data_IF_705233687598
#
_entry.id   IF_705233687598
#
_cell.length_a   1.000
_cell.length_b   1.000
_cell.length_c   1.000
_cell.angle_alpha   90.00
_cell.angle_beta   90.00
_cell.angle_gamma   90.00
#
_symmetry.space_group_name_H-M   'P 1'
#
loop_
_entity.id
_entity.type
_entity.pdbx_description
1 polymer ?
#
# COMPACT_ATOMS: atom_id res chain seq x y z
N UNK A 1 -14.54 -23.60 -10.03
CA UNK A 1 -14.42 -23.56 -10.03
C UNK A 1 -13.95 -22.44 -10.47
N UNK A 2 -14.11 -22.52 -10.49
CA UNK A 2 -13.23 -21.85 -10.35
C UNK A 2 -13.01 -20.34 -10.00
N UNK A 3 -12.87 -20.72 -10.01
CA UNK A 3 -12.22 -19.69 -9.97
C UNK A 3 -11.57 -19.07 -9.80
N UNK A 4 -10.65 -19.38 -9.35
CA UNK A 4 -10.25 -18.93 -9.39
C UNK A 4 -9.20 -18.08 -10.18
N UNK A 5 -9.31 -18.08 -10.60
CA UNK A 5 -8.49 -17.73 -11.10
C UNK A 5 -8.09 -16.68 -11.02
N UNK A 6 -8.45 -15.75 -10.93
CA UNK A 6 -8.10 -14.55 -11.21
C UNK A 6 -7.69 -14.29 -10.22
N UNK A 7 -7.77 -14.65 -9.32
CA UNK A 7 -7.06 -14.42 -8.16
C UNK A 7 -5.56 -14.18 -8.15
N UNK A 8 -5.32 -15.14 -8.59
CA UNK A 8 -3.78 -15.32 -8.43
C UNK A 8 -3.35 -14.07 -7.79
N UNK A 9 -3.09 -13.03 -8.75
CA UNK A 9 -2.22 -12.12 -8.24
C UNK A 9 -2.44 -11.30 -6.95
N UNK A 10 -3.67 -10.85 -6.91
CA UNK A 10 -4.33 -9.94 -5.82
C UNK A 10 -4.57 -10.93 -4.47
N UNK A 11 -3.65 -10.77 -3.34
CA UNK A 11 -4.12 -11.64 -2.13
C UNK A 11 -4.37 -10.33 -0.78
N UNK A 12 -5.58 -11.09 -0.15
CA UNK A 12 -6.45 -10.49 0.97
C UNK A 12 -4.99 -10.40 1.96
N UNK A 13 -4.27 -9.28 2.54
CA UNK A 13 -3.91 -9.26 3.03
C UNK A 13 -4.00 -8.42 5.16
N UNK A 14 -3.18 -8.57 5.60
CA UNK A 14 -3.81 -7.11 6.84
C UNK A 14 -2.00 -7.30 7.11
N UNK A 15 -1.15 -6.12 6.97
CA UNK A 15 -0.32 -5.80 7.41
C UNK A 15 -0.16 -4.63 8.05
N UNK A 16 0.10 -4.22 9.00
CA UNK A 16 0.67 -3.50 9.71
C UNK A 16 2.24 -2.65 9.17
N UNK A 17 1.71 -1.91 8.18
CA UNK A 17 3.11 -0.76 7.40
C UNK A 17 3.45 0.54 8.07
N UNK A 18 4.76 0.91 7.89
CA UNK A 18 5.23 2.61 8.14
C UNK A 18 4.79 3.02 6.51
N UNK A 19 4.21 3.97 6.77
CA UNK A 19 4.32 4.78 5.57
C UNK A 19 5.11 6.37 5.92
N UNK A 20 5.95 6.45 4.59
CA UNK A 20 7.07 7.14 4.49
C UNK A 20 6.70 8.35 3.26
N UNK A 21 6.26 9.32 3.63
CA UNK A 21 6.76 10.63 2.70
C UNK A 21 8.09 11.84 3.01
N UNK A 22 7.95 12.00 2.10
CA UNK A 22 9.79 13.04 2.04
C UNK A 22 9.47 13.59 3.23
N UNK A 23 8.50 14.44 3.51
CA UNK A 23 8.29 15.78 3.98
C UNK A 23 7.48 15.40 5.67
N UNK A 24 6.79 14.54 5.81
CA UNK A 24 5.88 14.30 6.76
C UNK A 24 6.53 12.97 7.80
N UNK A 25 6.04 13.14 8.80
CA UNK A 25 6.50 12.03 9.69
C UNK A 25 6.06 10.82 9.52
N UNK A 26 6.88 9.37 9.67
CA UNK A 26 6.53 8.46 9.63
C UNK A 26 5.10 7.82 10.02
N UNK A 27 4.41 7.31 9.69
CA UNK A 27 2.87 6.80 10.14
C UNK A 27 2.70 5.30 9.57
N UNK A 28 1.56 4.85 10.26
CA UNK A 28 0.97 3.44 10.29
C UNK A 28 -0.12 3.42 9.76
N UNK A 29 0.04 2.77 8.60
CA UNK A 29 -0.98 2.06 7.33
C UNK A 29 -1.47 0.83 7.54
N UNK A 30 -2.42 0.33 7.26
CA UNK A 30 -2.81 -1.48 7.43
C UNK A 30 -2.69 -1.49 5.53
N UNK A 31 -1.76 -2.35 5.17
CA UNK A 31 -2.10 -3.34 3.72
C UNK A 31 -3.02 -4.13 3.57
N UNK A 32 -4.38 -3.86 2.91
CA UNK A 32 -5.22 -4.80 3.46
C UNK A 32 -5.12 -5.62 2.16
N UNK A 33 -4.46 -5.14 1.14
CA UNK A 33 -3.99 -5.96 -0.47
C UNK A 33 -2.64 -5.68 -0.98
N UNK A 34 -2.63 -6.77 -1.65
CA UNK A 34 -0.88 -6.51 -2.60
C UNK A 34 -0.80 -7.20 -3.41
N UNK A 35 -0.32 -7.20 -4.56
CA UNK A 35 0.10 -7.60 -5.79
C UNK A 35 1.67 -7.42 -6.23
N UNK A 36 1.88 -8.04 -6.95
CA UNK A 36 3.29 -7.48 -7.62
C UNK A 36 3.33 -6.15 -8.14
N UNK A 37 2.23 -5.49 -8.67
CA UNK A 37 2.20 -4.04 -9.06
C UNK A 37 1.40 -2.95 -8.45
N UNK A 38 0.69 -3.48 -7.26
CA UNK A 38 0.98 -2.10 -6.54
C UNK A 38 0.19 -3.11 -4.99
N UNK A 39 -0.55 -2.23 -3.90
CA UNK A 39 -0.69 -2.00 -2.80
C UNK A 39 -2.50 -1.19 -2.84
N UNK A 40 -3.20 -1.99 -1.61
CA UNK A 40 -4.13 -1.43 -1.05
C UNK A 40 -4.01 -1.08 0.16
N UNK A 41 -4.18 0.36 0.87
CA UNK A 41 -4.08 0.22 2.35
C UNK A 41 -5.30 0.72 2.94
N UNK A 42 -4.94 0.97 4.02
CA UNK A 42 -6.19 2.05 4.89
C UNK A 42 -5.06 2.89 5.65
N UNK A 43 -5.81 4.23 5.59
CA UNK A 43 -4.95 5.05 6.42
C UNK A 43 -5.70 6.59 7.26
N UNK A 44 -6.53 5.24 8.14
CA UNK A 44 -7.45 5.80 8.47
C UNK A 44 -7.17 6.96 9.42
N UNK A 45 -7.42 7.73 8.99
CA UNK A 45 -7.06 9.38 10.09
C UNK A 45 -5.92 9.97 9.58
N UNK A 46 -5.69 9.72 8.24
CA UNK A 46 -5.00 10.73 7.73
C UNK A 46 -4.91 10.77 6.25
N UNK A 47 -4.31 12.20 5.47
CA UNK A 47 -4.48 12.12 4.03
C UNK A 47 -2.77 11.77 3.36
N UNK A 48 -3.04 10.15 2.83
CA UNK A 48 -2.05 9.76 1.88
C UNK A 48 -1.49 10.84 1.07
N UNK A 49 -0.23 11.17 0.94
CA UNK A 49 0.35 12.19 -0.15
C UNK A 49 0.30 10.86 -1.78
N UNK A 50 0.43 11.61 -2.67
CA UNK A 50 0.00 11.00 -3.81
C UNK A 50 1.00 9.97 -4.37
N UNK A 51 2.40 10.48 -3.83
CA UNK A 51 3.59 9.44 -3.91
C UNK A 51 4.60 9.09 -2.38
N UNK A 52 4.76 7.65 -2.04
CA UNK A 52 4.55 7.74 -0.60
C UNK A 52 5.68 6.23 -0.65
N UNK A 53 5.90 5.48 0.43
CA UNK A 53 6.90 4.35 0.40
C UNK A 53 6.68 3.36 1.43
N UNK A 54 6.54 2.57 1.30
CA UNK A 54 6.13 1.89 2.26
C UNK A 54 7.12 1.21 3.03
N UNK A 55 7.50 0.35 4.35
CA UNK A 55 8.57 -0.41 4.90
C UNK A 55 7.52 -1.62 5.60
N UNK A 56 7.71 -2.17 5.24
CA UNK A 56 6.90 -4.12 5.70
C UNK A 56 7.09 -4.41 6.73
N UNK A 57 8.54 -3.94 7.29
CA UNK A 57 9.33 -4.44 8.64
C UNK A 57 10.33 -3.58 9.09
N UNK A 58 10.57 -3.49 10.28
CA UNK A 58 11.12 -2.42 10.63
C UNK A 58 12.81 -2.31 10.10
N UNK A 59 13.04 -3.61 9.83
CA UNK A 59 14.85 -3.23 9.04
C UNK A 59 14.62 -3.52 7.24
N UNK A 60 13.10 -3.99 6.88
CA UNK A 60 13.19 -4.30 5.78
C UNK A 60 13.43 -3.46 4.72
N UNK A 61 13.03 -3.63 3.10
CA UNK A 61 13.49 -2.64 2.26
C UNK A 61 12.42 -2.17 2.04
N UNK A 62 12.12 -0.51 1.87
CA UNK A 62 11.23 0.40 1.22
C UNK A 62 10.80 0.30 -0.23
N UNK A 63 9.75 -0.13 -0.14
CA UNK A 63 9.28 0.09 -1.76
C UNK A 63 8.27 1.46 -2.07
N UNK A 64 8.33 2.10 -3.31
CA UNK A 64 7.86 3.64 -3.25
C UNK A 64 6.48 2.96 -4.39
N UNK A 65 5.45 3.91 -4.00
CA UNK A 65 4.52 3.70 -4.41
C UNK A 65 3.56 4.89 -5.35
N UNK A 66 2.45 5.17 -5.84
CA UNK A 66 2.05 6.46 -6.67
C UNK A 66 0.30 6.09 -6.37
N UNK A 67 -0.16 6.56 -5.78
CA UNK A 67 -1.69 6.65 -5.79
C UNK A 67 -2.40 6.83 -6.94
N UNK A 68 -3.44 5.91 -7.11
CA UNK A 68 -4.44 5.87 -8.67
C UNK A 68 -5.94 6.12 -8.20
N UNK A 69 -5.80 5.45 -6.67
CA UNK A 69 -6.79 6.16 -6.37
C UNK A 69 -7.82 5.92 -4.63
N UNK A 70 -8.77 6.68 -4.57
CA UNK A 70 -9.16 7.44 -3.33
C UNK A 70 -10.49 6.69 -3.43
N UNK A 71 -11.04 6.30 -1.92
CA UNK A 71 -12.22 5.82 -1.38
C UNK A 71 -12.33 5.51 -0.23
N UNK A 72 -12.77 7.06 0.74
CA UNK A 72 -12.67 7.06 1.91
C UNK A 72 -11.40 6.78 2.62
N UNK A 73 -10.96 6.23 3.29
CA UNK A 73 -9.17 5.62 3.84
C UNK A 73 -8.76 4.85 3.37
N UNK A 74 -9.28 4.53 2.41
CA UNK A 74 -8.90 3.25 1.16
C UNK A 74 -7.82 3.78 0.45
N UNK A 75 -6.83 3.57 -0.37
CA UNK A 75 -6.05 4.05 -1.31
C UNK A 75 -5.28 2.81 -2.09
N UNK A 76 -5.92 2.85 -3.73
CA UNK A 76 -4.97 2.14 -4.05
C UNK A 76 -3.52 2.73 -5.17
N UNK A 77 -2.28 2.32 -4.66
CA UNK A 77 -1.20 2.61 -5.35
C UNK A 77 -0.73 1.79 -6.12
N UNK A 78 -0.03 1.99 -7.17
CA UNK A 78 0.54 1.14 -8.03
C UNK A 78 2.35 1.71 -7.31
N UNK A 79 3.05 0.31 -7.52
CA UNK A 79 4.33 0.25 -7.47
C UNK A 79 5.05 1.12 -8.52
N UNK A 80 6.07 2.34 -8.07
CA UNK A 80 7.10 2.48 -8.74
C UNK A 80 8.45 2.16 -8.79
N UNK A 81 8.81 1.66 -10.22
CA UNK A 81 9.86 1.45 -10.52
C UNK A 81 11.35 2.65 -10.11
N UNK A 82 12.21 2.52 -9.97
CA UNK A 82 13.09 3.56 -10.15
C UNK A 82 14.56 3.03 -10.39
#
# INVERSE_FOLDING_TARGET
MLKERRQTRRQPVEYLATLISGTCASRYCLVTEMSDGGVRVNANGYTVPDEFSLRFSGDGPVKSYKVIWRIGWDVGAKKIDS
#
